data_IF_117591929971
#
_entry.id   IF_117591929971
#
_cell.length_a   1.000
_cell.length_b   1.000
_cell.length_c   1.000
_cell.angle_alpha   90.00
_cell.angle_beta   90.00
_cell.angle_gamma   90.00
#
_symmetry.space_group_name_H-M   'P 1'
#
loop_
_entity.id
_entity.type
_entity.pdbx_description
1 polymer ?
#
# COMPACT_ATOMS: atom_id res chain seq x y z
N UNK A 1 58.96 95.36 20.84
CA UNK A 1 58.98 95.56 19.21
C UNK A 1 57.92 94.97 18.55
N UNK A 2 56.94 95.36 18.15
CA UNK A 2 56.81 96.00 16.74
C UNK A 2 57.80 95.18 15.68
N UNK A 3 57.01 94.30 15.01
CA UNK A 3 55.57 94.64 14.06
C UNK A 3 55.40 93.52 13.16
N UNK A 4 54.33 93.21 12.44
CA UNK A 4 53.79 92.65 11.45
C UNK A 4 54.30 91.78 10.26
N UNK A 5 53.74 90.62 9.78
CA UNK A 5 53.77 91.13 8.31
C UNK A 5 52.43 89.42 8.05
N UNK A 6 51.83 90.14 6.66
CA UNK A 6 50.90 89.17 6.21
C UNK A 6 51.16 88.24 5.46
N UNK A 7 50.61 87.19 5.10
CA UNK A 7 50.29 86.48 3.60
C UNK A 7 49.68 85.53 3.62
N UNK A 8 48.70 84.89 2.55
CA UNK A 8 47.28 84.32 3.04
C UNK A 8 47.18 82.77 2.07
N UNK A 9 46.25 82.14 2.09
CA UNK A 9 45.62 81.05 1.81
C UNK A 9 46.27 79.84 1.63
N UNK A 10 45.56 79.00 2.04
CA UNK A 10 44.54 78.28 1.95
C UNK A 10 44.64 76.53 1.34
N UNK A 11 44.06 75.72 1.90
CA UNK A 11 43.16 74.26 1.57
C UNK A 11 43.46 72.96 2.51
N UNK A 12 42.75 72.57 2.60
CA UNK A 12 42.69 71.03 2.92
C UNK A 12 42.78 71.06 4.96
N UNK A 13 41.38 70.70 5.58
CA UNK A 13 41.25 69.62 6.95
C UNK A 13 40.46 68.82 6.25
N UNK A 14 41.46 67.63 6.57
CA UNK A 14 40.88 65.98 6.59
C UNK A 14 40.88 65.64 8.11
N UNK A 15 39.02 65.55 8.55
CA UNK A 15 38.88 64.68 9.93
C UNK A 15 38.52 63.67 9.32
N UNK A 16 39.51 62.73 10.35
CA UNK A 16 39.58 61.00 10.23
C UNK A 16 38.24 61.32 11.40
N UNK A 17 37.32 60.51 10.83
CA UNK A 17 35.53 59.69 12.00
C UNK A 17 36.05 57.98 11.71
N UNK A 18 36.68 57.72 12.87
CA UNK A 18 36.95 56.58 13.34
C UNK A 18 35.12 55.93 13.39
N UNK A 19 34.79 54.68 12.60
CA UNK A 19 33.36 54.44 13.01
C UNK A 19 33.47 52.86 13.26
N UNK A 20 33.24 52.43 14.28
CA UNK A 20 33.23 51.37 15.47
C UNK A 20 32.05 50.51 14.04
N UNK A 21 32.36 49.59 13.44
CA UNK A 21 31.75 48.04 12.58
C UNK A 21 31.42 47.28 13.88
N UNK A 22 30.03 47.19 13.94
CA UNK A 22 29.91 45.73 14.13
C UNK A 22 29.49 44.85 13.31
N UNK A 23 29.86 43.92 13.89
CA UNK A 23 30.36 42.84 12.95
C UNK A 23 28.75 41.70 13.40
N UNK A 24 28.24 42.27 12.78
CA UNK A 24 26.84 41.13 12.53
C UNK A 24 27.49 39.82 11.99
N UNK A 25 27.74 39.25 12.86
CA UNK A 25 28.03 37.54 12.45
C UNK A 25 26.54 37.34 11.68
N UNK A 26 26.46 36.92 10.19
CA UNK A 26 25.67 36.18 9.54
C UNK A 26 25.51 34.50 10.19
N UNK A 27 24.45 34.54 10.57
CA UNK A 27 24.63 32.70 10.82
C UNK A 27 23.74 32.12 9.59
N UNK A 28 24.55 31.84 8.66
CA UNK A 28 24.24 30.66 7.97
C UNK A 28 22.55 30.37 8.15
N UNK A 29 21.82 30.64 7.46
CA UNK A 29 20.25 29.83 8.31
C UNK A 29 20.37 28.27 8.21
N UNK A 30 20.53 27.45 9.06
CA UNK A 30 20.70 26.46 9.09
C UNK A 30 18.99 25.18 8.81
N UNK A 31 19.18 24.62 7.66
CA UNK A 31 17.89 23.87 7.38
C UNK A 31 17.34 22.56 8.06
N UNK A 32 19.01 22.21 8.87
CA UNK A 32 19.11 20.81 8.96
C UNK A 32 17.83 20.70 10.18
N UNK A 33 17.03 19.24 9.62
CA UNK A 33 16.22 18.92 10.83
C UNK A 33 14.97 17.86 9.65
N UNK A 34 13.53 17.88 10.55
CA UNK A 34 12.58 17.61 9.71
C UNK A 34 11.72 18.45 9.26
N UNK A 35 11.27 18.65 8.11
CA UNK A 35 10.54 19.24 7.26
C UNK A 35 9.41 18.55 6.43
N UNK A 36 7.66 19.04 6.75
CA UNK A 36 6.94 18.42 6.21
C UNK A 36 5.84 19.21 6.11
N UNK A 37 5.25 19.15 4.60
CA UNK A 37 4.06 19.81 4.09
C UNK A 37 2.98 18.69 3.38
N UNK A 38 1.91 19.49 2.74
CA UNK A 38 0.92 18.35 2.16
C UNK A 38 0.66 19.03 0.58
N UNK A 39 0.88 18.04 -0.36
CA UNK A 39 0.92 18.11 -1.68
C UNK A 39 -0.60 18.16 -2.50
N UNK A 40 -1.30 19.08 -2.18
CA UNK A 40 -2.63 18.76 -2.94
C UNK A 40 -2.86 18.33 -4.24
N UNK A 41 -3.35 17.19 -4.74
CA UNK A 41 -3.73 16.61 -5.53
C UNK A 41 -5.28 16.39 -6.24
N UNK A 42 -5.64 15.90 -7.21
CA UNK A 42 -6.75 16.02 -7.74
C UNK A 42 -7.58 15.03 -7.12
N UNK A 43 -6.88 13.77 -6.80
CA UNK A 43 -7.54 12.34 -6.43
C UNK A 43 -7.12 12.58 -4.52
N UNK A 44 -6.87 13.85 -3.66
CA UNK A 44 -6.75 13.57 -2.11
C UNK A 44 -5.26 14.96 -2.12
N UNK A 45 -4.39 14.40 -0.98
CA UNK A 45 -3.42 14.82 -0.49
C UNK A 45 -2.62 13.69 0.03
N UNK A 46 -1.23 14.53 -0.63
CA UNK A 46 -0.23 13.64 -0.40
C UNK A 46 0.71 14.32 1.00
N UNK A 47 1.28 13.69 2.23
CA UNK A 47 2.21 14.13 3.22
C UNK A 47 3.39 14.09 2.58
N UNK A 48 4.63 15.32 2.26
CA UNK A 48 5.42 15.16 2.11
C UNK A 48 6.70 15.31 3.26
N UNK A 49 7.41 14.79 3.47
CA UNK A 49 8.44 14.58 4.31
C UNK A 49 10.15 14.72 4.37
N UNK A 50 10.57 15.85 4.17
CA UNK A 50 12.31 15.88 4.04
C UNK A 50 12.98 16.02 5.22
N UNK A 51 13.89 14.96 5.39
CA UNK A 51 14.70 15.00 6.24
C UNK A 51 16.35 15.32 6.01
N UNK A 52 16.75 16.39 6.25
CA UNK A 52 17.84 17.55 5.67
C UNK A 52 19.05 17.37 6.76
N UNK A 53 19.87 16.92 6.41
CA UNK A 53 21.30 17.07 7.36
C UNK A 53 22.63 17.54 6.41
N UNK A 54 23.33 17.48 7.37
CA UNK A 54 24.62 18.66 7.47
C UNK A 54 25.42 17.67 6.92
N UNK A 55 26.74 17.04 5.94
CA UNK A 55 27.57 16.56 5.75
C UNK A 55 28.56 17.11 6.37
N UNK A 56 29.52 16.37 6.92
CA UNK A 56 31.30 16.64 7.31
C UNK A 56 31.85 17.73 5.84
N UNK A 57 31.51 17.41 5.10
CA UNK A 57 31.99 18.64 3.91
C UNK A 57 31.02 19.76 4.08
N UNK A 58 30.16 19.92 4.58
CA UNK A 58 29.46 21.24 4.94
C UNK A 58 28.26 21.46 4.18
N UNK A 59 27.78 20.38 3.18
CA UNK A 59 27.10 20.60 2.42
C UNK A 59 25.67 19.93 2.63
N UNK A 60 24.56 20.05 2.28
CA UNK A 60 23.85 18.89 2.44
C UNK A 60 23.22 17.88 1.71
N UNK A 61 22.81 17.01 2.58
CA UNK A 61 21.94 15.84 2.02
C UNK A 61 20.62 15.65 2.42
N UNK A 62 19.32 15.50 1.78
CA UNK A 62 17.75 14.83 2.27
C UNK A 62 17.46 13.80 1.59
N UNK A 63 16.64 13.28 2.41
CA UNK A 63 15.52 12.05 1.81
C UNK A 63 14.15 12.64 2.01
N UNK A 64 13.73 11.80 1.35
CA UNK A 64 12.12 11.98 1.16
C UNK A 64 11.62 10.89 1.61
N UNK A 65 10.47 11.47 2.67
CA UNK A 65 9.35 10.07 2.83
C UNK A 65 8.35 10.14 2.27
N UNK A 66 7.39 9.76 1.98
CA UNK A 66 6.00 9.62 1.75
C UNK A 66 4.95 8.62 2.24
N UNK A 67 4.72 9.16 3.69
CA UNK A 67 3.80 8.17 4.56
C UNK A 67 2.82 7.85 4.44
N UNK A 68 1.90 8.34 3.23
CA UNK A 68 0.71 8.15 2.73
C UNK A 68 0.63 7.16 1.95
N UNK A 69 1.74 6.86 1.42
CA UNK A 69 1.93 6.15 0.63
C UNK A 69 2.73 4.68 0.88
N UNK A 70 3.58 5.03 2.22
CA UNK A 70 3.97 3.79 3.04
C UNK A 70 5.74 4.04 2.97
N UNK A 71 6.33 4.73 1.98
CA UNK A 71 7.69 5.00 1.07
C UNK A 71 8.32 5.83 2.08
N UNK A 72 9.84 5.47 2.40
CA UNK A 72 10.52 6.10 3.88
C UNK A 72 11.65 5.91 3.05
N UNK A 73 12.41 7.22 3.39
CA UNK A 73 13.74 7.46 3.06
C UNK A 73 14.85 7.14 1.49
N UNK A 74 13.59 8.29 0.58
CA UNK A 74 13.88 7.70 -1.11
C UNK A 74 15.07 8.62 -0.74
N UNK A 75 15.94 8.74 -1.26
CA UNK A 75 17.13 9.09 -1.93
C UNK A 75 17.02 10.18 -2.81
N UNK A 76 17.93 11.34 -2.05
CA UNK A 76 18.15 12.81 -3.23
C UNK A 76 19.15 12.55 -4.01
N UNK A 77 19.62 13.47 -4.79
CA UNK A 77 20.80 13.03 -5.49
C UNK A 77 21.41 14.74 -5.21
N UNK A 78 20.92 16.04 -5.33
CA UNK A 78 21.16 16.81 -5.04
C UNK A 78 20.23 17.88 -3.89
N UNK A 79 20.99 18.20 -2.65
CA UNK A 79 20.31 18.99 -1.97
C UNK A 79 21.04 20.21 -1.62
N UNK A 80 20.64 21.52 -1.77
CA UNK A 80 21.21 22.61 -1.92
C UNK A 80 20.16 23.89 -1.33
N UNK A 81 21.74 24.71 -0.26
CA UNK A 81 20.79 25.72 0.27
C UNK A 81 21.30 26.96 -0.32
N UNK A 82 21.17 27.73 -0.90
CA UNK A 82 21.69 29.34 -1.65
C UNK A 82 20.87 30.25 -1.56
N UNK A 83 20.65 31.48 -0.92
CA UNK A 83 20.11 32.93 -1.04
C UNK A 83 18.98 32.01 -0.28
N UNK A 84 18.78 31.85 0.70
CA UNK A 84 17.65 31.38 1.40
C UNK A 84 17.22 30.31 0.79
N UNK A 85 16.93 29.66 -0.38
CA UNK A 85 16.47 28.74 -1.40
C UNK A 85 16.84 27.25 -1.44
N UNK A 86 15.79 26.63 -1.04
CA UNK A 86 16.24 25.20 -1.03
C UNK A 86 15.84 24.28 -1.99
N UNK A 87 16.71 23.89 -3.00
CA UNK A 87 16.58 22.96 -4.50
C UNK A 87 17.14 21.57 -3.92
N UNK A 88 16.15 20.50 -4.10
CA UNK A 88 16.13 19.42 -3.65
C UNK A 88 15.86 18.69 -5.24
N UNK A 89 17.00 17.55 -5.26
CA UNK A 89 16.95 16.96 -6.65
C UNK A 89 16.26 15.47 -6.21
N UNK A 90 15.22 14.64 -7.18
CA UNK A 90 14.42 13.30 -6.50
C UNK A 90 14.08 12.68 -7.85
N UNK A 91 15.67 12.00 -8.66
CA UNK A 91 15.45 11.39 -9.80
C UNK A 91 14.80 9.93 -9.75
N UNK A 92 14.57 9.21 -8.76
CA UNK A 92 13.94 7.70 -8.61
C UNK A 92 12.24 7.79 -9.10
N UNK A 93 12.03 9.08 -8.71
CA UNK A 93 10.26 9.54 -9.23
C UNK A 93 10.16 10.77 -9.93
N UNK A 94 11.45 10.91 -10.52
CA UNK A 94 11.34 12.23 -11.64
C UNK A 94 11.14 13.96 -11.22
N UNK A 95 11.04 13.78 -9.70
CA UNK A 95 10.31 14.89 -9.04
C UNK A 95 11.84 15.86 -8.50
N UNK A 96 11.60 17.49 -8.32
CA UNK A 96 12.17 17.97 -7.97
C UNK A 96 11.29 18.76 -7.04
N UNK A 97 11.96 19.50 -6.12
CA UNK A 97 11.37 20.80 -4.58
C UNK A 97 12.30 21.76 -4.73
N UNK A 98 11.32 23.09 -5.00
CA UNK A 98 12.29 24.17 -4.96
C UNK A 98 11.54 25.65 -3.90
N UNK A 99 12.20 25.38 -2.84
CA UNK A 99 12.06 26.22 -2.14
C UNK A 99 12.17 27.47 -1.35
N UNK A 100 11.60 28.96 -1.27
CA UNK A 100 12.33 29.83 -0.35
C UNK A 100 11.92 29.35 1.45
N UNK A 101 12.80 30.18 1.80
CA UNK A 101 12.90 29.96 3.71
C UNK A 101 12.58 31.47 3.70
N UNK A 102 11.20 31.54 4.82
CA UNK A 102 10.76 32.56 5.16
C UNK A 102 11.07 32.95 7.20
N UNK A 103 11.19 33.94 7.57
CA UNK A 103 11.20 34.53 8.48
C UNK A 103 10.84 33.57 9.57
N UNK A 104 9.50 33.25 9.22
CA UNK A 104 8.30 32.47 10.28
C UNK A 104 9.27 30.57 10.11
N UNK A 105 10.28 30.55 9.87
CA UNK A 105 10.50 29.11 9.63
C UNK A 105 9.50 28.11 8.54
N UNK A 106 9.00 29.12 7.97
CA UNK A 106 8.27 28.00 6.97
C UNK A 106 9.06 28.21 5.20
N UNK A 107 8.62 26.59 4.72
CA UNK A 107 9.22 27.16 3.12
C UNK A 107 8.07 27.27 2.55
N UNK A 108 7.88 28.33 0.99
CA UNK A 108 7.20 28.39 0.42
C UNK A 108 7.75 27.85 -0.91
N UNK A 109 7.33 26.80 -1.01
CA UNK A 109 7.68 26.13 -2.59
C UNK A 109 7.16 25.16 -3.30
N UNK A 110 7.88 24.74 -4.50
CA UNK A 110 7.28 24.22 -5.46
C UNK A 110 7.67 23.00 -5.39
N UNK A 111 6.75 21.83 -5.57
CA UNK A 111 7.12 20.22 -5.82
C UNK A 111 6.77 19.93 -7.40
N UNK A 112 7.79 19.63 -8.06
CA UNK A 112 7.65 19.58 -9.39
C UNK A 112 7.49 18.05 -9.70
N UNK A 113 6.57 17.01 -10.32
CA UNK A 113 6.38 16.25 -10.78
C UNK A 113 5.71 16.09 -12.23
N UNK A 114 6.51 16.27 -13.62
CA UNK A 114 5.94 15.94 -14.60
C UNK A 114 4.99 17.77 -14.86
N UNK A 115 4.40 18.06 -13.65
CA UNK A 115 3.98 19.53 -13.24
C UNK A 115 4.48 19.92 -12.09
N UNK A 116 3.94 21.44 -12.16
CA UNK A 116 4.36 21.96 -10.39
C UNK A 116 3.11 21.94 -9.68
N UNK A 117 3.37 21.74 -8.92
CA UNK A 117 2.64 21.90 -7.52
C UNK A 117 3.03 22.21 -6.29
N UNK A 118 2.29 23.55 -5.97
CA UNK A 118 2.15 23.93 -4.50
C UNK A 118 2.52 22.96 -3.41
N UNK A 119 4.04 23.46 -2.71
CA UNK A 119 4.35 22.86 -1.86
C UNK A 119 5.15 23.60 -0.65
N UNK A 120 4.00 24.17 0.31
CA UNK A 120 4.77 24.39 1.77
C UNK A 120 4.97 23.43 2.78
N UNK A 121 6.52 23.71 3.38
CA UNK A 121 7.13 23.08 4.48
C UNK A 121 7.06 24.22 5.14
N UNK A 122 6.87 23.50 6.43
CA UNK A 122 6.56 23.49 7.99
C UNK A 122 8.12 23.02 8.97
N UNK A 123 8.99 23.21 9.63
CA UNK A 123 9.96 22.61 10.41
C UNK A 123 9.34 22.22 11.86
N UNK A 124 9.40 20.88 11.34
CA UNK A 124 9.33 20.05 13.06
C UNK A 124 9.20 18.33 12.90
N UNK A 125 9.20 17.82 14.10
CA UNK A 125 9.24 16.33 14.11
C UNK A 125 7.63 15.89 12.96
N UNK A 126 8.24 14.65 12.38
CA UNK A 126 6.70 14.75 11.91
C UNK A 126 6.45 12.94 12.52
N UNK A 127 5.53 12.37 12.83
CA UNK A 127 5.12 11.25 13.42
C UNK A 127 4.26 10.50 12.57
N UNK A 128 3.35 10.76 11.36
CA UNK A 128 2.56 10.04 10.75
C UNK A 128 1.73 10.38 11.46
N UNK A 129 0.45 9.62 10.82
CA UNK A 129 -0.95 9.26 11.19
C UNK A 129 -0.74 7.74 12.35
N UNK A 130 -1.61 8.01 13.41
CA UNK A 130 -0.96 7.19 14.81
C UNK A 130 -1.83 5.88 14.22
N UNK A 131 -1.10 4.26 14.78
CA UNK A 131 -1.85 3.10 14.64
C UNK A 131 -2.09 2.46 15.63
N UNK A 132 -3.03 3.54 16.31
CA UNK A 132 -3.64 3.13 17.80
C UNK A 132 -4.01 1.53 18.34
N UNK A 133 -4.50 0.57 16.80
CA UNK A 133 -4.76 -0.81 17.21
C UNK A 133 -3.34 -1.78 16.94
N UNK A 134 -2.40 -1.28 17.07
CA UNK A 134 -1.53 -1.98 16.54
C UNK A 134 -0.80 -2.81 17.67
N UNK A 135 -0.81 -3.97 17.82
CA UNK A 135 -0.86 -4.59 19.86
C UNK A 135 0.83 -4.60 19.77
N UNK A 136 0.83 -4.24 21.19
CA UNK A 136 2.59 -4.11 21.44
C UNK A 136 2.77 -4.88 22.64
N UNK A 137 4.09 -5.71 22.71
CA UNK A 137 4.34 -6.37 23.77
C UNK A 137 4.43 -5.92 25.16
N UNK A 138 4.22 -6.34 26.45
CA UNK A 138 4.09 -8.34 26.37
C UNK A 138 2.93 -8.64 25.78
N UNK A 139 2.38 -9.62 25.13
CA UNK A 139 1.58 -9.86 24.38
C UNK A 139 0.95 -11.01 25.73
N UNK A 140 -0.43 -10.95 25.77
CA UNK A 140 -1.12 -11.79 26.94
C UNK A 140 -1.37 -13.57 26.66
N UNK A 141 -0.42 -13.78 25.34
CA UNK A 141 -0.35 -15.09 24.43
C UNK A 141 0.54 -15.24 24.09
N UNK A 142 1.18 -16.72 23.96
CA UNK A 142 2.51 -17.34 23.56
C UNK A 142 2.45 -16.21 21.73
N UNK A 143 3.27 -16.40 21.70
CA UNK A 143 3.91 -16.09 20.09
C UNK A 143 5.48 -16.91 19.52
N UNK A 144 5.52 -18.01 18.43
CA UNK A 144 6.14 -18.72 18.03
C UNK A 144 6.53 -18.18 16.67
N UNK A 145 7.89 -18.15 16.40
CA UNK A 145 8.53 -18.05 15.34
C UNK A 145 8.66 -19.76 14.30
N UNK A 146 7.94 -18.99 13.62
CA UNK A 146 7.57 -20.57 12.96
C UNK A 146 8.34 -20.76 11.41
N UNK A 147 8.75 -22.28 10.92
CA UNK A 147 8.57 -22.26 9.52
C UNK A 147 8.13 -23.44 9.41
N UNK A 148 7.27 -23.09 7.87
CA UNK A 148 6.41 -23.56 7.52
C UNK A 148 7.00 -24.24 5.75
N UNK A 149 7.48 -25.74 5.61
CA UNK A 149 7.49 -26.46 4.61
C UNK A 149 6.52 -26.55 3.44
N UNK A 150 6.98 -25.94 2.05
CA UNK A 150 5.97 -26.16 1.07
C UNK A 150 7.22 -27.65 0.42
N UNK A 151 6.36 -28.89 1.01
CA UNK A 151 7.26 -29.75 -0.10
C UNK A 151 7.32 -30.18 -1.30
N UNK A 152 6.05 -29.57 -1.95
CA UNK A 152 5.55 -29.26 -3.48
C UNK A 152 6.48 -28.63 -4.14
N UNK A 153 6.93 -27.48 -3.93
CA UNK A 153 7.76 -26.63 -4.76
C UNK A 153 9.25 -26.86 -4.10
N UNK A 154 9.64 -27.38 -2.88
CA UNK A 154 10.65 -27.14 -1.98
C UNK A 154 10.93 -25.74 -1.32
N UNK A 155 10.30 -24.99 -1.00
CA UNK A 155 10.64 -23.73 -0.81
C UNK A 155 10.42 -23.48 1.20
N UNK A 156 10.86 -22.93 1.86
CA UNK A 156 10.08 -22.81 3.49
C UNK A 156 9.65 -21.48 3.54
N UNK A 157 8.51 -21.10 4.08
CA UNK A 157 8.03 -19.85 4.16
C UNK A 157 8.33 -19.71 5.66
N UNK A 158 8.73 -18.61 6.19
CA UNK A 158 8.58 -17.98 7.34
C UNK A 158 7.54 -17.50 8.13
N UNK A 159 7.19 -17.81 9.12
CA UNK A 159 5.78 -17.51 9.93
C UNK A 159 5.53 -17.09 11.28
N UNK A 160 4.61 -16.48 11.75
CA UNK A 160 4.67 -16.64 13.62
C UNK A 160 3.06 -17.18 13.32
N UNK A 161 3.71 -17.96 14.49
CA UNK A 161 1.96 -19.09 15.42
C UNK A 161 1.33 -18.50 16.61
N UNK A 162 0.74 -17.98 16.65
CA UNK A 162 0.29 -17.16 17.77
C UNK A 162 -0.98 -17.99 18.53
N UNK A 163 -0.81 -18.35 19.86
CA UNK A 163 -1.26 -19.28 20.88
C UNK A 163 -2.06 -18.67 22.12
N UNK A 164 -3.38 -18.82 21.93
CA UNK A 164 -4.08 -18.40 23.60
C UNK A 164 -3.23 -19.22 24.81
N UNK A 165 -2.83 -18.32 25.69
CA UNK A 165 -1.70 -18.81 27.11
C UNK A 165 -2.14 -19.72 27.52
N UNK A 166 -3.87 -19.85 27.78
CA UNK A 166 -4.53 -21.00 28.39
C UNK A 166 -5.94 -21.79 27.86
N UNK A 167 -5.21 -23.33 27.75
CA UNK A 167 -6.35 -24.26 27.01
C UNK A 167 -5.24 -25.17 26.46
N UNK A 168 -6.08 -25.80 25.70
CA UNK A 168 -5.49 -26.93 24.50
C UNK A 168 -6.60 -27.08 23.03
N UNK A 169 -6.37 -27.62 22.39
CA UNK A 169 -7.18 -28.08 21.18
C UNK A 169 -7.36 -27.18 20.82
N UNK A 170 -6.92 -25.43 20.39
CA UNK A 170 -7.43 -24.23 19.76
C UNK A 170 -8.07 -24.65 18.80
N UNK A 171 -9.25 -23.93 18.63
CA UNK A 171 -9.74 -23.79 16.94
C UNK A 171 -8.46 -22.81 16.58
N UNK A 172 -8.46 -22.94 15.00
CA UNK A 172 -7.25 -22.20 14.31
C UNK A 172 -7.66 -21.55 12.93
N UNK A 173 -6.56 -20.70 12.92
CA UNK A 173 -7.22 -20.01 11.04
C UNK A 173 -5.24 -20.03 10.68
N UNK A 174 -5.78 -19.38 9.37
CA UNK A 174 -4.39 -19.62 8.73
C UNK A 174 -4.91 -17.76 7.63
N UNK A 175 -4.25 -17.09 8.59
CA UNK A 175 -4.60 -15.58 7.38
C UNK A 175 -3.64 -15.63 6.10
N UNK A 176 -4.64 -15.39 4.77
CA UNK A 176 -3.75 -15.36 3.96
C UNK A 176 -4.18 -14.34 2.93
N UNK A 177 -3.12 -13.72 2.50
CA UNK A 177 -2.73 -12.31 2.38
C UNK A 177 -3.71 -11.59 0.64
N UNK A 178 -3.82 -10.47 0.39
CA UNK A 178 -4.43 -10.12 -0.63
C UNK A 178 -3.27 -9.87 -1.79
N UNK A 179 -3.15 -9.37 -2.96
CA UNK A 179 -2.46 -8.97 -3.95
C UNK A 179 -1.03 -8.80 -3.75
N UNK A 180 -0.44 -8.52 -3.92
CA UNK A 180 1.27 -7.99 -4.31
C UNK A 180 2.45 -8.94 -3.38
N UNK A 181 3.35 -8.50 -3.02
CA UNK A 181 4.40 -9.01 -2.01
C UNK A 181 4.35 -8.61 -0.95
N UNK A 182 3.72 -9.75 -0.05
CA UNK A 182 3.31 -8.84 1.13
C UNK A 182 3.88 -9.57 2.91
N UNK A 183 4.38 -9.28 3.35
CA UNK A 183 4.82 -10.14 4.72
C UNK A 183 3.56 -10.52 5.88
N UNK A 184 3.89 -11.29 6.80
CA UNK A 184 2.76 -12.22 7.59
C UNK A 184 1.94 -10.54 8.02
N UNK A 185 2.20 -9.84 8.08
CA UNK A 185 1.63 -8.60 8.59
C UNK A 185 0.40 -8.03 7.73
N UNK A 186 0.30 -8.52 6.25
CA UNK A 186 0.03 -7.74 5.52
C UNK A 186 -0.04 -6.14 5.60
N UNK A 187 1.28 -5.80 5.50
CA UNK A 187 1.70 -4.37 6.02
C UNK A 187 1.30 -3.51 4.40
N UNK A 188 0.15 -2.66 4.43
CA UNK A 188 -0.15 -1.43 3.54
C UNK A 188 -0.37 -0.39 3.84
N UNK A 189 0.27 0.65 3.29
CA UNK A 189 0.21 1.52 3.99
C UNK A 189 0.52 2.26 5.34
N UNK A 190 1.59 1.34 6.15
CA UNK A 190 2.31 1.75 7.30
C UNK A 190 0.92 0.77 8.37
N UNK A 191 -0.36 0.11 7.38
CA UNK A 191 -0.84 -0.48 8.47
C UNK A 191 -0.95 -1.92 8.38
N UNK A 192 -1.15 -2.46 9.60
CA UNK A 192 -0.72 -4.30 9.79
C UNK A 192 -1.98 -5.05 10.14
N UNK A 193 -2.76 -4.63 9.16
CA UNK A 193 -4.10 -5.84 9.51
C UNK A 193 -4.38 -7.17 9.88
N UNK A 194 -3.42 -7.81 9.08
CA UNK A 194 -2.98 -8.87 9.91
C UNK A 194 -2.51 -9.30 11.22
N UNK A 195 -1.67 -8.54 11.78
CA UNK A 195 -1.24 -8.29 13.43
C UNK A 195 -2.44 -7.89 14.36
N UNK A 196 -3.04 -6.97 13.45
CA UNK A 196 -4.34 -6.23 14.49
C UNK A 196 -5.52 -8.20 14.70
N UNK A 197 -5.55 -8.30 13.46
CA UNK A 197 -6.49 -9.46 13.48
C UNK A 197 -5.88 -10.73 14.36
N UNK A 198 -5.01 -10.78 14.26
CA UNK A 198 -4.26 -11.88 14.96
C UNK A 198 -3.99 -11.81 16.38
N UNK A 199 -3.93 -10.53 16.93
CA UNK A 199 -4.05 -10.75 18.34
C UNK A 199 -5.29 -9.96 18.88
N UNK A 200 -6.43 -9.81 18.23
CA UNK A 200 -7.58 -9.97 18.46
C UNK A 200 -8.13 -11.74 18.57
N UNK A 201 -8.26 -12.06 17.37
CA UNK A 201 -8.24 -13.69 17.71
C UNK A 201 -7.95 -14.31 18.77
N UNK A 202 -6.56 -14.45 18.92
CA UNK A 202 -5.85 -14.97 20.18
C UNK A 202 -6.10 -14.71 21.40
N UNK A 203 -6.21 -13.39 21.50
CA UNK A 203 -6.79 -12.92 22.91
C UNK A 203 -8.57 -13.41 23.10
N UNK A 204 -8.79 -13.65 21.90
CA UNK A 204 -10.45 -14.62 21.78
C UNK A 204 -10.27 -16.10 21.82
N UNK A 205 -9.08 -16.63 22.37
CA UNK A 205 -9.36 -18.38 22.54
C UNK A 205 -8.42 -19.46 20.73
N UNK A 206 -8.71 -17.94 20.13
CA UNK A 206 -8.10 -18.47 18.75
C UNK A 206 -7.18 -18.30 18.06
N UNK A 207 -6.12 -19.94 17.65
CA UNK A 207 -4.79 -19.80 17.42
C UNK A 207 -4.81 -19.33 15.97
N UNK A 208 -3.86 -18.49 15.27
CA UNK A 208 -3.39 -17.98 14.24
C UNK A 208 -2.05 -18.13 13.42
N UNK A 209 -1.75 -18.49 12.35
CA UNK A 209 -0.60 -18.58 11.65
C UNK A 209 -0.79 -17.68 10.95
N UNK A 210 -0.09 -17.22 10.42
CA UNK A 210 0.62 -15.84 9.27
C UNK A 210 1.82 -16.44 8.82
N UNK A 211 2.10 -16.11 7.51
CA UNK A 211 3.37 -16.05 6.93
C UNK A 211 3.06 -15.42 6.02
N UNK A 212 4.91 -15.08 5.81
CA UNK A 212 5.50 -14.21 4.81
C UNK A 212 5.50 -14.70 3.33
N UNK A 213 4.82 -14.15 2.44
CA UNK A 213 4.60 -14.38 0.94
C UNK A 213 5.89 -14.81 0.44
N UNK A 214 5.64 -15.99 -0.22
CA UNK A 214 6.94 -16.85 -0.91
C UNK A 214 7.88 -15.68 -1.53
N UNK A 215 9.24 -15.70 -1.48
CA UNK A 215 10.27 -14.79 -2.05
C UNK A 215 10.06 -13.24 -1.42
N UNK A 216 9.32 -12.89 0.00
CA UNK A 216 9.05 -11.81 0.70
C UNK A 216 9.48 -12.03 1.86
N UNK A 217 9.82 -10.98 2.78
CA UNK A 217 10.33 -10.85 3.38
C UNK A 217 11.71 -12.02 4.31
N UNK A 218 11.38 -13.07 5.11
CA UNK A 218 12.13 -14.02 5.55
C UNK A 218 11.49 -15.11 4.54
N UNK A 219 10.62 -15.37 3.88
CA UNK A 219 10.62 -16.65 3.23
C UNK A 219 10.87 -16.93 1.72
N UNK A 220 11.36 -18.06 1.73
CA UNK A 220 12.10 -18.28 0.35
C UNK A 220 11.69 -18.57 -0.72
N UNK A 221 11.70 -18.69 -2.07
CA UNK A 221 10.85 -18.65 -3.46
C UNK A 221 10.84 -17.50 -4.20
N UNK A 222 10.61 -17.41 -5.03
CA UNK A 222 10.59 -16.06 -6.00
C UNK A 222 9.30 -15.61 -5.87
N UNK A 223 8.70 -14.63 -6.17
CA UNK A 223 7.37 -13.91 -5.93
C UNK A 223 6.88 -13.74 -7.56
N UNK A 224 8.24 -13.25 -8.01
CA UNK A 224 7.54 -12.39 -9.84
C UNK A 224 7.20 -13.53 -10.85
N UNK A 225 7.37 -14.86 -10.68
CA UNK A 225 6.80 -15.72 -10.97
C UNK A 225 5.45 -16.43 -10.58
N UNK A 226 5.34 -16.32 -9.34
CA UNK A 226 4.12 -16.43 -8.66
C UNK A 226 3.31 -16.29 -9.78
N UNK A 227 1.70 -17.27 -9.53
CA UNK A 227 0.59 -17.29 -9.65
C UNK A 227 -0.38 -17.78 -8.24
N UNK A 228 -1.98 -17.10 -8.34
CA UNK A 228 -2.76 -17.61 -7.41
C UNK A 228 -2.76 -19.55 -6.80
N UNK A 229 -2.41 -20.05 -7.76
CA UNK A 229 -2.41 -21.58 -7.63
C UNK A 229 -0.59 -21.76 -6.72
N UNK A 230 0.19 -20.72 -6.94
CA UNK A 230 1.63 -21.09 -6.13
C UNK A 230 0.87 -20.94 -4.37
N UNK A 231 0.03 -19.88 -4.74
CA UNK A 231 0.25 -19.13 -3.28
C UNK A 231 -1.24 -20.45 -2.21
N UNK A 232 -1.50 -20.53 -3.50
CA UNK A 232 -2.89 -22.01 -2.71
C UNK A 232 -1.95 -23.10 -2.99
N UNK A 233 -0.57 -23.29 -2.36
CA UNK A 233 0.47 -24.44 -2.55
C UNK A 233 1.14 -24.29 -1.20
N UNK A 234 0.97 -22.97 -0.77
CA UNK A 234 1.73 -21.94 0.03
C UNK A 234 0.79 -22.48 1.21
N UNK A 235 -0.59 -21.99 1.07
CA UNK A 235 -1.57 -22.18 2.34
C UNK A 235 -2.10 -23.29 2.73
N UNK A 236 -1.97 -24.41 1.66
CA UNK A 236 -2.12 -25.88 2.08
C UNK A 236 -0.86 -26.32 2.77
N UNK A 237 0.50 -25.74 3.00
CA UNK A 237 1.84 -26.03 3.61
C UNK A 237 1.38 -25.63 4.94
N UNK A 238 0.65 -24.38 4.78
CA UNK A 238 0.30 -23.53 6.31
C UNK A 238 -0.87 -23.96 7.02
N UNK A 239 -1.78 -24.61 6.33
CA UNK A 239 -2.85 -25.76 6.91
C UNK A 239 -2.34 -26.71 7.23
N UNK A 240 -1.30 -27.58 6.87
CA UNK A 240 -0.80 -28.66 6.84
C UNK A 240 0.05 -29.01 8.34
N UNK A 241 0.71 -27.26 8.40
CA UNK A 241 1.46 -26.90 9.43
C UNK A 241 0.98 -26.86 10.95
N UNK A 242 -0.53 -26.01 10.55
CA UNK A 242 -1.30 -26.35 11.97
C UNK A 242 -2.37 -27.81 12.24
N UNK A 243 -2.05 -28.75 11.33
CA UNK A 243 -2.65 -29.96 11.62
C UNK A 243 -1.59 -31.10 12.09
N UNK A 244 -0.21 -30.30 12.69
CA UNK A 244 0.93 -30.95 12.95
C UNK A 244 0.93 -31.01 14.24
N UNK A 245 0.17 -29.65 14.68
CA UNK A 245 0.72 -29.23 15.98
C UNK A 245 -0.58 -29.44 17.10
N UNK A 246 0.15 -29.97 18.31
CA UNK A 246 -0.73 -30.91 19.08
C UNK A 246 -1.64 -29.76 19.62
N UNK A 247 -1.37 -28.57 19.72
CA UNK A 247 -1.94 -27.48 20.48
C UNK A 247 -3.35 -27.33 19.58
N UNK A 248 -3.18 -27.66 18.56
CA UNK A 248 -4.46 -27.33 17.70
C UNK A 248 -5.59 -28.40 17.45
N UNK A 249 -6.74 -27.88 17.33
CA UNK A 249 -7.88 -28.92 16.97
C UNK A 249 -8.07 -28.70 15.62
N UNK A 250 -7.59 -30.11 15.19
CA UNK A 250 -7.55 -30.43 13.81
C UNK A 250 -9.06 -30.67 13.15
N UNK A 251 -10.12 -30.53 13.70
CA UNK A 251 -11.58 -30.38 13.49
C UNK A 251 -12.32 -28.89 13.04
N UNK A 252 -11.25 -28.31 13.63
CA UNK A 252 -11.44 -26.74 13.34
C UNK A 252 -10.37 -25.98 13.38
N UNK A 253 -10.09 -25.98 11.94
CA UNK A 253 -9.27 -25.53 10.89
C UNK A 253 -9.78 -24.35 10.08
N UNK A 254 -10.11 -23.35 10.23
CA UNK A 254 -10.40 -22.42 9.35
C UNK A 254 -9.14 -21.36 8.44
N UNK A 255 -9.99 -20.68 7.17
CA UNK A 255 -8.87 -19.99 6.56
C UNK A 255 -9.87 -18.56 6.39
N UNK A 256 -9.14 -17.49 6.67
CA UNK A 256 -9.66 -15.91 6.68
C UNK A 256 -8.64 -15.48 5.50
N UNK A 257 -9.12 -15.37 4.60
CA UNK A 257 -8.56 -14.72 3.14
C UNK A 257 -8.69 -13.67 2.89
N UNK A 258 -7.71 -12.27 2.87
CA UNK A 258 -8.23 -10.98 2.65
C UNK A 258 -8.08 -10.92 0.59
N UNK A 259 -9.28 -10.25 0.27
CA UNK A 259 -8.84 -9.58 -1.25
C UNK A 259 -8.22 -10.88 -2.20
N UNK A 260 -7.39 -11.38 -2.58
CA UNK A 260 -6.68 -12.32 -3.49
C UNK A 260 -6.77 -13.67 -2.67
N UNK A 261 -6.39 -13.54 -1.16
CA UNK A 261 -6.12 -14.62 -0.16
C UNK A 261 -7.88 -14.77 0.14
N UNK A 262 -9.06 -14.56 -0.22
CA UNK A 262 -9.98 -14.70 -0.28
C UNK A 262 -10.18 -15.83 -0.97
N UNK A 263 -9.80 -15.31 -2.46
CA UNK A 263 -10.28 -16.45 -3.77
C UNK A 263 -9.18 -17.76 -3.43
N UNK A 264 -8.48 -17.72 -2.76
CA UNK A 264 -7.00 -18.93 -2.90
C UNK A 264 -8.29 -19.40 -1.52
N UNK A 265 -8.83 -19.06 -0.13
CA UNK A 265 -9.49 -20.07 0.40
C UNK A 265 -10.72 -20.39 -0.32
N UNK A 266 -11.12 -20.03 -1.42
CA UNK A 266 -12.36 -20.34 -1.80
C UNK A 266 -11.83 -21.83 -2.69
N UNK A 267 -10.81 -21.66 -3.71
CA UNK A 267 -10.27 -23.12 -4.05
C UNK A 267 -9.54 -23.94 -3.17
N UNK A 268 -8.87 -23.53 -2.16
CA UNK A 268 -8.70 -24.49 -1.25
C UNK A 268 -9.86 -25.45 -0.67
N UNK A 269 -10.67 -24.47 -0.13
CA UNK A 269 -11.67 -25.10 0.73
C UNK A 269 -12.77 -25.64 -0.29
N UNK A 270 -12.52 -25.48 -1.71
CA UNK A 270 -13.40 -26.34 -2.74
C UNK A 270 -12.74 -27.90 -2.94
N UNK A 271 -11.22 -27.98 -3.00
CA UNK A 271 -10.55 -29.20 -2.84
C UNK A 271 -10.23 -29.74 -1.42
N UNK A 272 -10.36 -29.37 -0.52
CA UNK A 272 -9.92 -30.20 1.27
C UNK A 272 -11.23 -29.99 1.76
N UNK A 273 -12.05 -31.11 2.03
CA UNK A 273 -12.94 -31.38 2.94
C UNK A 273 -12.83 -31.08 4.34
N UNK A 274 -11.53 -31.03 4.67
CA UNK A 274 -11.27 -30.95 5.92
C UNK A 274 -11.17 -29.51 6.53
N UNK A 275 -11.23 -28.64 5.79
CA UNK A 275 -11.50 -27.20 6.25
C UNK A 275 -12.75 -26.57 7.01
N UNK A 276 -12.72 -26.47 7.91
CA UNK A 276 -13.96 -26.62 8.92
C UNK A 276 -14.82 -25.05 8.73
N UNK A 277 -14.46 -24.17 8.13
CA UNK A 277 -15.12 -22.84 7.88
C UNK A 277 -14.08 -21.65 6.82
N UNK A 278 -14.66 -21.18 6.23
CA UNK A 278 -14.15 -19.62 5.77
C UNK A 278 -14.70 -18.49 5.92
N UNK A 279 -13.24 -17.49 5.95
CA UNK A 279 -13.83 -16.06 6.25
C UNK A 279 -13.08 -15.31 4.90
N UNK A 280 -14.22 -14.56 4.09
CA UNK A 280 -13.75 -14.04 3.08
C UNK A 280 -13.76 -12.59 3.52
N UNK A 281 -12.77 -11.46 3.28
CA UNK A 281 -12.39 -10.34 3.88
C UNK A 281 -12.80 -9.14 2.03
N UNK A 282 -13.06 -8.86 1.62
CA UNK A 282 -13.37 -8.76 0.71
C UNK A 282 -12.98 -9.60 -0.44
N UNK A 283 -13.02 -10.51 -0.56
CA UNK A 283 -12.40 -11.63 -1.55
C UNK A 283 -12.71 -11.99 -2.72
N UNK A 284 -11.92 -11.76 -4.19
CA UNK A 284 -12.84 -11.93 -5.33
C UNK A 284 -13.15 -13.08 -5.66
N UNK A 285 -14.66 -13.44 -6.10
CA UNK A 285 -15.44 -14.28 -6.22
C UNK A 285 -16.02 -14.28 -7.61
N UNK A 286 -15.76 -12.86 -8.21
CA UNK A 286 -16.25 -13.03 -9.62
C UNK A 286 -14.63 -12.98 -10.70
N UNK A 287 -15.19 -13.36 -12.16
CA UNK A 287 -14.16 -13.98 -12.95
C UNK A 287 -13.23 -12.25 -13.16
N UNK A 288 -11.56 -12.34 -13.34
CA UNK A 288 -10.75 -11.48 -13.32
C UNK A 288 -11.24 -10.36 -13.95
N UNK A 289 -11.06 -10.59 -15.52
CA UNK A 289 -11.45 -9.24 -15.81
C UNK A 289 -12.51 -8.67 -15.84
N UNK A 290 -14.04 -9.40 -15.48
CA UNK A 290 -15.06 -8.84 -14.75
C UNK A 290 -15.02 -7.45 -13.54
N UNK A 291 -14.08 -8.56 -12.43
CA UNK A 291 -13.79 -7.67 -11.31
C UNK A 291 -13.40 -6.30 -11.79
N UNK A 292 -11.93 -6.40 -12.42
CA UNK A 292 -10.76 -5.56 -12.79
C UNK A 292 -11.78 -4.19 -13.72
N UNK A 293 -12.65 -4.60 -14.55
CA UNK A 293 -13.44 -3.27 -14.86
C UNK A 293 -14.28 -2.75 -14.10
N UNK A 294 -14.70 -3.51 -13.24
CA UNK A 294 -15.99 -2.83 -11.93
C UNK A 294 -14.97 -2.35 -11.29
N UNK A 295 -13.33 -2.17 -10.85
CA UNK A 295 -12.29 -1.60 -9.97
C UNK A 295 -12.14 -0.52 -10.86
N UNK A 296 -11.59 -0.69 -11.85
CA UNK A 296 -11.28 0.34 -13.02
C UNK A 296 -12.30 1.55 -12.68
N UNK A 297 -13.58 1.24 -13.50
CA UNK A 297 -14.85 2.02 -12.93
C UNK A 297 -14.63 3.08 -11.71
N UNK A 298 -15.11 1.79 -10.49
CA UNK A 298 -15.36 2.42 -9.49
C UNK A 298 -13.68 3.57 -8.90
N UNK A 299 -12.66 3.23 -8.92
CA UNK A 299 -11.64 4.01 -8.86
C UNK A 299 -11.74 5.61 -9.72
N UNK A 300 -11.82 5.51 -11.01
CA UNK A 300 -12.05 6.14 -12.09
C UNK A 300 -13.10 7.34 -11.32
N UNK A 301 -13.84 7.02 -11.34
CA UNK A 301 -15.28 7.78 -10.71
C UNK A 301 -14.54 8.56 -9.14
N UNK A 302 -14.13 7.86 -8.32
CA UNK A 302 -13.77 8.31 -7.08
C UNK A 302 -12.88 9.44 -7.13
N UNK A 303 -11.96 9.44 -8.11
CA UNK A 303 -11.17 10.66 -8.76
C UNK A 303 -11.83 11.60 -9.74
N UNK A 304 -13.45 11.25 -9.48
CA UNK A 304 -13.71 12.78 -10.46
C UNK A 304 -14.20 12.75 -11.77
N UNK A 305 -14.05 11.04 -12.53
CA UNK A 305 -14.38 10.71 -13.74
C UNK A 305 -16.20 10.74 -13.99
N UNK A 306 -16.76 11.59 -14.98
CA UNK A 306 -17.79 11.87 -14.82
C UNK A 306 -18.43 10.37 -15.61
N UNK A 307 -19.76 9.65 -15.39
CA UNK A 307 -20.11 8.42 -15.97
C UNK A 307 -19.88 8.31 -17.73
N UNK A 308 -20.44 9.52 -18.15
CA UNK A 308 -20.13 9.53 -19.64
C UNK A 308 -18.90 9.29 -20.03
N UNK A 309 -17.97 10.04 -19.37
CA UNK A 309 -16.93 9.97 -19.77
C UNK A 309 -16.04 8.08 -19.74
N UNK A 310 -16.87 7.83 -18.55
CA UNK A 310 -16.57 6.01 -18.28
C UNK A 310 -17.26 5.35 -19.37
N UNK A 311 -18.42 5.58 -20.16
CA UNK A 311 -19.28 4.98 -21.05
C UNK A 311 -18.60 5.10 -22.42
N UNK A 312 -17.74 6.44 -22.68
CA UNK A 312 -16.67 6.05 -23.64
C UNK A 312 -15.86 5.23 -23.73
N UNK A 313 -14.69 5.31 -22.64
CA UNK A 313 -13.22 4.62 -22.86
C UNK A 313 -13.77 2.98 -22.12
N UNK A 314 -14.77 2.88 -21.79
CA UNK A 314 -15.23 1.22 -21.20
C UNK A 314 -14.80 0.18 -22.19
N UNK A 315 -14.94 0.57 -23.51
CA UNK A 315 -15.01 -0.46 -24.64
C UNK A 315 -13.44 -0.45 -24.99
N UNK A 316 -12.33 0.31 -24.84
CA UNK A 316 -11.00 0.28 -24.90
C UNK A 316 -10.67 -0.21 -23.92
N UNK A 317 -10.86 -0.36 -22.65
CA UNK A 317 -10.81 -0.91 -22.01
C UNK A 317 -11.13 -2.62 -21.47
N UNK A 318 -12.10 -2.74 -22.63
CA UNK A 318 -12.81 -4.17 -22.39
C UNK A 318 -11.67 -4.77 -23.84
N UNK A 319 -11.07 -4.22 -24.52
CA UNK A 319 -10.97 -4.78 -25.43
C UNK A 319 -9.26 -4.97 -25.03
N UNK A 320 -9.06 -4.01 -24.14
CA UNK A 320 -7.50 -4.73 -23.91
C UNK A 320 -7.41 -5.70 -23.19
N UNK A 321 -8.51 -5.74 -22.40
CA UNK A 321 -8.50 -7.01 -21.43
C UNK A 321 -9.09 -8.26 -21.98
N UNK A 322 -9.55 -8.38 -23.24
CA UNK A 322 -9.54 -9.28 -24.63
C UNK A 322 -7.99 -9.80 -24.86
N UNK A 323 -7.16 -8.75 -24.70
CA UNK A 323 -5.60 -8.77 -25.21
C UNK A 323 -5.01 -9.97 -24.09
N UNK A 324 -5.37 -9.46 -22.93
CA UNK A 324 -4.57 -9.87 -21.98
C UNK A 324 -5.14 -11.46 -21.72
N UNK A 325 -6.34 -11.89 -22.07
CA UNK A 325 -7.13 -13.10 -22.01
C UNK A 325 -6.33 -14.40 -22.89
N UNK A 326 -5.62 -14.00 -23.90
CA UNK A 326 -5.43 -14.75 -24.78
C UNK A 326 -4.08 -16.15 -24.45
N UNK A 327 -4.48 -17.15 -24.42
CA UNK A 327 -4.03 -18.21 -23.77
C UNK A 327 -2.83 -18.60 -25.04
N UNK A 328 -3.10 -19.00 -26.18
CA UNK A 328 -2.37 -18.98 -27.24
C UNK A 328 -0.87 -18.54 -27.91
N UNK A 329 -0.96 -17.27 -27.01
CA UNK A 329 0.24 -16.25 -27.17
C UNK A 329 1.21 -16.45 -25.41
N UNK A 330 2.63 -15.79 -26.05
CA UNK A 330 2.98 -15.65 -24.65
C UNK A 330 2.87 -14.72 -23.91
N UNK A 331 3.84 -14.21 -22.92
CA UNK A 331 3.14 -12.87 -22.23
C UNK A 331 3.92 -11.72 -23.36
N UNK A 332 5.60 -11.96 -23.70
CA UNK A 332 5.70 -11.01 -24.76
C UNK A 332 5.04 -10.58 -26.13
N UNK A 333 4.10 -11.42 -26.36
CA UNK A 333 3.53 -11.41 -27.80
C UNK A 333 2.11 -10.42 -27.03
N UNK A 334 1.58 -11.06 -26.18
CA UNK A 334 0.53 -10.11 -25.56
C UNK A 334 1.50 -8.54 -24.74
N UNK A 335 2.25 -8.35 -24.27
CA UNK A 335 2.87 -6.98 -24.28
C UNK A 335 3.15 -6.13 -24.99
N UNK A 336 3.37 -6.87 -26.50
CA UNK A 336 3.64 -6.34 -28.07
C UNK A 336 2.37 -5.70 -28.41
N UNK A 337 1.38 -6.34 -28.19
CA UNK A 337 0.23 -6.35 -28.30
C UNK A 337 -1.06 -5.08 -27.71
N UNK A 338 -1.03 -5.06 -26.36
CA UNK A 338 -1.05 -4.24 -25.29
C UNK A 338 -0.30 -2.62 -25.24
N UNK A 339 1.29 -3.03 -25.66
CA UNK A 339 1.69 -1.46 -25.90
C UNK A 339 1.10 -0.66 -27.10
N UNK A 340 0.79 -1.88 -28.35
CA UNK A 340 0.36 -1.33 -29.62
C UNK A 340 -1.24 -0.66 -29.03
N UNK A 341 -2.04 -1.32 -28.41
CA UNK A 341 -3.63 -0.71 -27.72
C UNK A 341 -2.91 0.77 -27.24
N UNK A 342 -2.64 0.20 -25.94
CA UNK A 342 -2.27 1.75 -25.44
C UNK A 342 -1.24 3.07 -25.80
N UNK A 343 -0.95 2.88 -26.72
CA UNK A 343 -0.16 4.08 -27.70
C UNK A 343 -0.88 3.96 -29.00
N UNK A 344 -2.09 3.87 -29.53
CA UNK A 344 -2.91 3.87 -30.76
C UNK A 344 -3.18 5.18 -30.42
N UNK A 345 -3.59 6.03 -29.67
CA UNK A 345 -4.12 6.62 -29.55
C UNK A 345 -2.81 8.27 -29.43
N UNK A 346 -1.63 8.12 -29.21
CA UNK A 346 -0.68 8.74 -27.94
C UNK A 346 0.02 9.54 -29.49
N UNK A 347 0.46 10.90 -29.67
CA UNK A 347 0.77 11.89 -30.20
C UNK A 347 2.65 11.05 -29.86
N UNK A 348 3.37 11.26 -31.23
CA UNK A 348 4.73 11.46 -31.78
C UNK A 348 5.48 12.24 -30.37
N UNK A 349 5.21 13.17 -30.02
CA UNK A 349 5.56 14.03 -28.86
C UNK A 349 5.74 13.03 -27.54
N UNK A 350 4.30 12.83 -27.19
CA UNK A 350 4.31 11.87 -26.01
C UNK A 350 5.38 10.55 -26.13
N UNK A 351 5.52 9.95 -27.18
CA UNK A 351 6.14 8.72 -27.34
C UNK A 351 7.51 9.05 -27.47
N UNK A 352 8.26 10.12 -27.71
CA UNK A 352 9.48 10.73 -27.24
C UNK A 352 9.79 11.22 -25.84
N UNK A 353 8.63 11.33 -24.85
CA UNK A 353 9.36 11.78 -23.66
C UNK A 353 9.60 10.34 -23.05
N UNK A 354 10.62 10.23 -22.62
CA UNK A 354 11.12 9.21 -21.76
C UNK A 354 10.40 9.04 -20.55
N UNK A 355 10.20 9.98 -19.84
CA UNK A 355 9.15 9.75 -18.75
C UNK A 355 8.04 8.63 -18.94
N UNK A 356 7.21 9.07 -19.92
CA UNK A 356 5.92 8.40 -20.41
C UNK A 356 5.53 7.40 -20.96
N UNK A 357 7.32 7.31 -21.56
CA UNK A 357 7.65 5.74 -21.85
C UNK A 357 7.57 4.54 -21.00
N UNK A 358 8.94 5.49 -19.91
CA UNK A 358 9.27 4.61 -18.61
C UNK A 358 7.68 3.78 -18.13
N UNK A 359 7.20 4.97 -17.88
CA UNK A 359 5.57 4.69 -17.19
C UNK A 359 4.87 3.70 -17.82
N UNK A 360 4.50 3.74 -18.92
CA UNK A 360 3.97 3.07 -19.69
C UNK A 360 4.61 1.82 -19.75
N UNK A 361 6.05 1.39 -20.10
CA UNK A 361 6.32 0.40 -19.54
C UNK A 361 5.99 -0.49 -18.45
N UNK A 362 6.25 0.19 -17.53
CA UNK A 362 5.77 -0.06 -15.97
C UNK A 362 5.04 -0.34 -15.84
N UNK A 363 3.49 -0.07 -16.26
CA UNK A 363 2.13 -0.59 -16.42
C UNK A 363 2.25 -1.57 -17.21
N UNK A 364 2.57 -1.99 -18.16
CA UNK A 364 2.17 -2.60 -19.36
C UNK A 364 2.79 -3.95 -18.40
N UNK A 365 4.58 -4.21 -18.14
CA UNK A 365 5.30 -5.20 -17.68
C UNK A 365 4.15 -5.59 -16.17
N UNK A 366 3.53 -4.87 -15.77
CA UNK A 366 2.45 -5.27 -14.30
C UNK A 366 1.40 -5.75 -15.08
N UNK A 367 0.57 -5.18 -16.15
CA UNK A 367 -0.30 -5.57 -16.54
C UNK A 367 -0.55 -7.22 -17.22
N UNK A 368 1.10 -7.45 -17.52
CA UNK A 368 1.66 -8.80 -18.43
C UNK A 368 2.43 -10.13 -17.77
N UNK A 369 2.35 -9.44 -16.46
CA UNK A 369 3.35 -10.79 -15.27
C UNK A 369 2.42 -11.45 -15.38
N UNK A 370 3.04 -12.76 -15.56
CA UNK A 370 2.28 -14.00 -14.69
C UNK A 370 1.57 -13.89 -13.72
N UNK A 371 1.10 -13.68 -12.59
CA UNK A 371 0.28 -13.64 -11.67
C UNK A 371 -1.04 -12.27 -12.42
N UNK A 372 -0.92 -11.34 -13.13
CA UNK A 372 -1.92 -10.50 -13.34
C UNK A 372 -2.27 -11.33 -14.54
N UNK A 373 -1.61 -11.60 -15.16
CA UNK A 373 -2.45 -13.20 -16.83
C UNK A 373 -3.29 -13.89 -15.99
N UNK A 374 -2.70 -14.75 -14.94
CA UNK A 374 -3.64 -15.75 -13.75
C UNK A 374 -4.79 -15.17 -13.87
N UNK A 375 -4.73 -14.26 -13.00
CA UNK A 375 -5.56 -13.43 -12.70
C UNK A 375 -6.83 -13.33 -13.30
N UNK A 376 -6.84 -12.14 -14.48
CA UNK A 376 -7.66 -12.15 -15.30
C UNK A 376 -8.18 -13.42 -16.02
N UNK A 377 -7.47 -14.24 -16.01
CA UNK A 377 -8.00 -15.46 -16.93
C UNK A 377 -9.03 -15.98 -15.90
N UNK A 378 -8.97 -15.92 -14.51
CA UNK A 378 -9.28 -17.11 -13.23
C UNK A 378 -10.80 -16.86 -13.25
N UNK A 379 -11.46 -18.47 -12.85
CA UNK A 379 -12.79 -17.76 -13.02
C UNK A 379 -12.80 -18.78 -11.28
N UNK A 380 -13.29 -17.82 -9.97
CA UNK A 380 -13.63 -18.90 -8.91
C UNK A 380 -14.92 -19.27 -9.12
N UNK A 381 -16.14 -19.43 -9.88
CA UNK A 381 -17.05 -19.99 -9.85
C UNK A 381 -17.21 -21.26 -9.68
N UNK A 382 -16.31 -22.00 -10.55
CA UNK A 382 -16.11 -23.48 -10.23
C UNK A 382 -15.91 -24.01 -9.26
N UNK A 383 -15.03 -22.94 -8.09
CA UNK A 383 -14.76 -23.38 -6.90
C UNK A 383 -15.64 -23.22 -5.49
N UNK A 384 -16.27 -21.85 -5.47
CA UNK A 384 -17.41 -21.66 -5.47
C UNK A 384 -18.87 -22.90 -5.17
N UNK A 385 -18.72 -22.99 -6.15
CA UNK A 385 -20.12 -24.22 -6.09
C UNK A 385 -19.51 -25.33 -5.57
N UNK A 386 -17.92 -25.62 -5.25
CA UNK A 386 -17.69 -26.80 -4.88
C UNK A 386 -17.45 -26.88 -3.08
N UNK A 387 -17.80 -25.50 -2.60
CA UNK A 387 -17.41 -25.69 -1.10
C UNK A 387 -18.51 -25.85 -0.17
N UNK A 388 -18.26 -26.32 0.63
CA UNK A 388 -19.13 -27.80 1.53
C UNK A 388 -19.22 -26.87 2.82
N UNK A 389 -18.17 -26.67 2.88
CA UNK A 389 -18.14 -25.43 4.55
C UNK A 389 -18.44 -24.28 4.88
N UNK A 390 -19.21 -24.09 5.58
CA UNK A 390 -19.77 -22.56 6.56
C UNK A 390 -18.69 -21.28 5.89
N UNK A 391 -19.58 -20.83 5.80
CA UNK A 391 -18.75 -19.49 4.84
C UNK A 391 -19.31 -17.90 5.42
N UNK A 392 -18.36 -17.25 5.94
CA UNK A 392 -18.57 -15.72 6.45
C UNK A 392 -18.08 -14.76 5.05
N UNK A 393 -18.28 -14.37 4.22
CA UNK A 393 -18.40 -13.13 3.66
C UNK A 393 -18.86 -11.83 4.03
N UNK A 394 -17.63 -11.11 4.46
CA UNK A 394 -17.62 -9.48 4.63
C UNK A 394 -16.94 -8.84 3.59
N UNK A 395 -17.58 -7.31 3.09
CA UNK A 395 -17.28 -6.61 2.45
C UNK A 395 -17.60 -4.95 2.46
N UNK A 396 -16.45 -4.04 2.34
CA UNK A 396 -16.98 -3.03 2.81
C UNK A 396 -17.73 -2.26 1.34
N UNK A 397 -19.09 -1.30 1.84
CA UNK A 397 -19.47 -0.71 0.97
C UNK A 397 -18.91 0.17 0.10
N UNK A 398 -18.01 0.59 0.48
CA UNK A 398 -17.08 2.06 -0.11
C UNK A 398 -15.56 1.10 -0.44
N UNK A 399 -15.60 -0.38 -0.79
CA UNK A 399 -14.68 -0.85 -1.43
C UNK A 399 -14.83 -0.19 -2.80
N UNK A 400 -13.56 0.27 -3.08
CA UNK A 400 -13.37 0.59 -4.69
C UNK A 400 -12.61 -0.39 -5.90
N UNK A 401 -12.26 -1.44 -4.81
CA UNK A 401 -11.50 -2.64 -5.26
C UNK A 401 -12.16 -3.83 -5.44
N UNK A 402 -13.12 -4.32 -4.82
CA UNK A 402 -14.27 -5.54 -4.74
C UNK A 402 -15.20 -4.72 -4.64
N UNK A 403 -16.29 -4.82 -5.54
CA UNK A 403 -17.69 -4.06 -5.41
C UNK A 403 -18.80 -5.05 -4.66
N UNK A 404 -19.09 -4.47 -3.14
CA UNK A 404 -19.74 -5.08 -2.29
C UNK A 404 -20.53 -5.97 -3.11
N UNK A 405 -21.60 -5.18 -3.60
CA UNK A 405 -22.88 -5.82 -3.63
C UNK A 405 -22.55 -7.28 -5.26
N UNK A 406 -21.88 -7.00 -6.00
CA UNK A 406 -21.41 -7.61 -7.05
C UNK A 406 -20.38 -9.39 -6.39
N UNK A 407 -19.75 -8.30 -5.33
CA UNK A 407 -18.84 -9.82 -4.68
C UNK A 407 -19.54 -10.78 -4.03
N UNK A 408 -20.43 -10.12 -3.13
CA UNK A 408 -21.24 -10.81 -2.03
C UNK A 408 -22.59 -11.46 -2.79
N UNK A 409 -23.32 -10.89 -4.09
CA UNK A 409 -24.12 -11.83 -4.56
C UNK A 409 -23.34 -12.57 -5.04
N UNK A 410 -22.11 -12.75 -5.73
CA UNK A 410 -21.85 -14.20 -6.58
C UNK A 410 -21.59 -14.81 -5.17
N UNK A 411 -20.61 -14.90 -4.24
CA UNK A 411 -20.34 -15.53 -3.30
C UNK A 411 -22.14 -16.24 -3.01
N UNK A 412 -22.39 -15.42 -2.13
CA UNK A 412 -24.30 -16.56 -2.22
C UNK A 412 -24.90 -17.31 -3.10
N UNK A 413 -24.70 -17.17 -4.13
CA UNK A 413 -25.64 -17.36 -5.28
C UNK A 413 -24.50 -18.38 -5.38
N UNK A 414 -23.77 -18.47 -6.17
CA UNK A 414 -22.87 -19.92 -6.12
C UNK A 414 -22.18 -20.93 -5.60
N UNK A 415 -22.22 -20.61 -4.40
CA UNK A 415 -22.18 -21.44 -3.11
C UNK A 415 -23.53 -22.21 -2.91
N UNK A 416 -24.57 -21.82 -2.77
CA UNK A 416 -25.89 -21.99 -2.66
C UNK A 416 -26.12 -22.70 -3.68
N UNK A 417 -25.92 -22.86 -5.00
CA UNK A 417 -26.27 -23.90 -5.93
C UNK A 417 -25.88 -25.24 -5.37
N UNK A 418 -25.14 -25.47 -5.25
CA UNK A 418 -24.34 -27.02 -4.53
C UNK A 418 -25.05 -27.67 -3.11
N UNK A 419 -26.29 -26.89 -2.37
CA UNK A 419 -26.73 -26.79 -1.77
C UNK A 419 -26.15 -26.23 -0.16
N UNK A 420 -25.24 -25.72 0.00
CA UNK A 420 -24.70 -25.25 1.10
C UNK A 420 -25.27 -23.98 1.71
N UNK A 421 -26.30 -24.29 2.79
CA UNK A 421 -27.10 -22.77 2.93
C UNK A 421 -26.41 -22.00 4.27
N UNK A 422 -25.33 -22.30 4.40
CA UNK A 422 -24.28 -21.82 5.28
C UNK A 422 -23.25 -21.40 4.85
N UNK A 423 -24.24 -19.99 4.37
CA UNK A 423 -23.20 -18.90 3.96
C UNK A 423 -24.01 -17.46 4.42
N UNK A 424 -22.98 -17.00 5.30
CA UNK A 424 -23.35 -15.38 5.78
C UNK A 424 -23.08 -14.06 5.13
N UNK A 425 -23.41 -13.53 4.65
CA UNK A 425 -22.75 -12.08 3.94
C UNK A 425 -22.91 -11.48 4.83
N UNK A 426 -21.94 -10.54 5.14
CA UNK A 426 -22.36 -8.88 5.64
C UNK A 426 -21.69 -7.86 4.62
N UNK A 427 -22.54 -6.63 4.40
CA UNK A 427 -22.01 -5.68 3.97
C UNK A 427 -22.11 -4.42 4.87
N UNK A 428 -20.75 -3.75 5.43
CA UNK A 428 -20.42 -2.54 6.21
C UNK A 428 -20.54 -1.20 4.86
N UNK A 429 -21.62 -0.41 5.99
CA UNK A 429 -21.63 0.76 5.70
C UNK A 429 -20.47 1.83 5.71
N UNK A 430 -19.56 2.48 4.90
CA UNK A 430 -18.77 3.13 4.83
C UNK A 430 -17.41 2.74 5.30
N UNK A 431 -17.26 1.59 5.39
CA UNK A 431 -16.02 0.58 5.26
C UNK A 431 -15.16 0.46 4.00
N UNK A 432 -13.56 0.83 3.51
CA UNK A 432 -13.04 0.95 2.49
C UNK A 432 -12.61 -1.07 2.39
N UNK A 433 -12.18 -0.79 1.54
CA UNK A 433 -11.50 -2.37 0.93
C UNK A 433 -10.65 -2.61 2.36
N UNK A 434 -9.79 -1.92 3.34
CA UNK A 434 -9.16 -2.37 4.13
C UNK A 434 -10.06 -2.40 5.78
N UNK A 435 -11.86 -2.46 5.15
CA UNK A 435 -12.41 -2.46 6.21
C UNK A 435 -12.27 -1.35 7.48
N UNK A 436 -11.61 -0.12 6.79
CA UNK A 436 -11.67 1.14 7.46
C UNK A 436 -12.72 2.20 7.50
N UNK A 437 -12.82 2.93 8.57
CA UNK A 437 -14.19 4.01 8.39
C UNK A 437 -13.39 5.12 7.33
N UNK A 438 -14.29 5.50 6.72
CA UNK A 438 -13.80 6.43 5.39
C UNK A 438 -15.18 7.30 4.93
N UNK A 439 -14.94 8.25 4.39
CA UNK A 439 -16.03 8.86 4.08
C UNK A 439 -16.06 9.31 2.55
N UNK A 440 -15.03 9.16 1.38
CA UNK A 440 -14.81 9.21 0.22
C UNK A 440 -14.60 8.19 -0.71
N UNK A 441 -14.19 7.29 0.19
CA UNK A 441 -13.64 5.55 -0.41
C UNK A 441 -12.61 5.62 -1.82
N UNK A 442 -11.21 6.26 -1.28
CA UNK A 442 -10.63 6.34 -2.31
C UNK A 442 -10.05 5.66 -1.62
N UNK A 443 -8.31 5.40 -2.53
CA UNK A 443 -6.84 4.78 -2.46
C UNK A 443 -6.46 5.59 -1.02
N UNK A 444 -6.33 6.48 -1.40
CA UNK A 444 -5.42 7.67 -1.35
C UNK A 444 -5.91 8.04 0.71
N UNK A 445 -7.37 7.16 1.03
CA UNK A 445 -7.47 7.47 2.56
C UNK A 445 -6.83 6.30 3.20
N UNK A 446 -5.93 5.62 2.44
CA UNK A 446 -5.81 3.96 3.48
C UNK A 446 -4.61 4.42 4.29
N UNK A 447 -3.47 4.98 3.91
CA UNK A 447 -2.42 5.97 4.32
C UNK A 447 -2.76 6.53 5.12
N UNK A 448 -3.81 7.53 4.98
CA UNK A 448 -4.63 8.88 5.87
C UNK A 448 -5.32 8.37 7.63
N UNK A 449 -5.93 7.27 7.24
CA UNK A 449 -6.72 6.70 8.49
C UNK A 449 -5.79 6.58 9.31
N UNK A 450 -6.49 6.37 10.94
CA UNK A 450 -5.65 5.89 11.92
C UNK A 450 -6.11 4.68 11.88
N UNK A 451 -7.29 4.45 11.93
CA UNK A 451 -7.67 2.92 12.06
C UNK A 451 -7.30 2.16 11.20
N UNK A 452 -6.44 0.94 11.41
CA UNK A 452 -6.25 -0.66 11.03
C UNK A 452 -7.03 -1.62 10.13
N UNK A 453 -8.35 -1.44 11.02
CA UNK A 453 -9.64 -2.45 11.26
C UNK A 453 -10.27 -1.97 11.53
N UNK A 454 -11.86 -1.80 11.23
CA UNK A 454 -12.84 -1.53 11.85
C UNK A 454 -13.54 -2.73 13.27
N UNK A 455 -13.41 -2.21 14.58
CA UNK A 455 -13.72 -3.27 15.44
C UNK A 455 -14.57 -4.29 15.50
N UNK A 456 -15.46 -3.42 14.86
CA UNK A 456 -16.78 -4.46 14.59
C UNK A 456 -16.66 -5.60 13.76
N UNK A 457 -15.84 -5.40 12.88
CA UNK A 457 -15.56 -6.27 12.12
C UNK A 457 -14.29 -7.54 12.89
N UNK A 458 -13.79 -7.00 13.35
CA UNK A 458 -13.19 -8.16 14.18
C UNK A 458 -14.02 -8.92 15.45
N UNK A 459 -14.82 -8.12 15.69
CA UNK A 459 -15.95 -8.85 16.83
C UNK A 459 -16.91 -9.81 16.15
N UNK A 460 -17.30 -9.15 14.95
CA UNK A 460 -18.10 -10.26 14.10
C UNK A 460 -17.44 -11.77 13.75
N UNK A 461 -16.35 -11.39 13.04
CA UNK A 461 -15.41 -12.43 13.13
C UNK A 461 -15.59 -13.79 14.17
N UNK A 462 -14.83 -12.86 15.53
CA UNK A 462 -14.42 -13.81 16.40
C UNK A 462 -15.94 -14.78 16.84
N UNK A 463 -17.19 -13.91 16.91
CA UNK A 463 -18.15 -14.35 17.09
C UNK A 463 -18.53 -15.34 16.71
N UNK A 464 -18.81 -15.34 15.04
CA UNK A 464 -19.25 -16.10 13.86
C UNK A 464 -18.23 -17.58 14.33
N UNK A 465 -16.46 -17.20 14.43
CA UNK A 465 -16.04 -18.51 14.35
C UNK A 465 -16.20 -19.22 15.98
N UNK A 466 -16.50 -18.54 16.57
CA UNK A 466 -17.23 -19.56 18.15
C UNK A 466 -18.62 -20.16 17.96
N UNK A 467 -19.25 -19.96 17.28
CA UNK A 467 -20.18 -20.49 16.82
C UNK A 467 -20.06 -21.64 15.61
N UNK A 468 -18.88 -21.88 15.01
CA UNK A 468 -18.73 -23.33 14.12
C UNK A 468 -17.61 -24.16 15.23
#
# INVERSE_FOLDING_TARGET
>A
MRTTTFKTKIAAVAMLLTGLTLSSSLLAQDISGTWHGKLSLPAGSLTIVFHIKHTEQGTYVATLDSPDQGTKDIKTETTSFQDSTLTVQIPIIHASYKGKLNADQTITGTFTQGMPLPLNLTKGEFSGPKRPQEPQPPFPYKVEEVSVKNTQDGITLAGTLTLPEKGSKFPAVVLVTGSGAQNRDEEIMGHKPFLVIADYLTRNGIAVLRCDDRGTAASQGDYASATNEDFAKDTEAALNYLRSRKEINTRKIGIIGHSCGGTIAFDIAAKDPNISFIISLAGAAVRGDSLMLKQVELISKSQGMPDPVWQTMKPSVRHRYSLLQQTDKSSDEIRKEVYADVTRTMSAEQLKDLNTVQQLSAQINSMTSPWYLHFMRYDPTASLKKIKCPVLALNGEKDIQVDADMNLTAIRQHISENGNKNVTIKAYPKLNHLFQTCEKGTLAEYGQLEETINPEVLKDMTEWIKKQ
#
